data_IF_754453089783
#
_entry.id   IF_754453089783
#
_cell.length_a   1.000
_cell.length_b   1.000
_cell.length_c   1.000
_cell.angle_alpha   90.00
_cell.angle_beta   90.00
_cell.angle_gamma   90.00
#
_symmetry.space_group_name_H-M   'P 1'
#
loop_
_entity.id
_entity.type
_entity.pdbx_description
1 polymer ?
#
# COMPACT_ATOMS: atom_id res chain seq x y z
N UNK A 1 -15.98 6.85 11.37
CA UNK A 1 -16.68 6.51 10.09
C UNK A 1 -15.99 5.23 9.34
N UNK A 2 -17.02 4.25 9.43
CA UNK A 2 -16.49 3.15 8.85
C UNK A 2 -16.77 3.52 7.00
N UNK A 3 -15.37 3.72 6.01
CA UNK A 3 -15.81 3.65 4.92
C UNK A 3 -16.17 2.55 3.90
N UNK A 4 -17.55 2.79 3.12
CA UNK A 4 -18.10 1.96 2.08
C UNK A 4 -16.76 0.78 1.29
N UNK A 5 -16.98 -0.06 0.65
CA UNK A 5 -15.78 -0.70 0.23
C UNK A 5 -15.88 0.03 -1.38
N UNK A 6 -17.24 0.68 -2.09
CA UNK A 6 -16.87 1.83 -2.96
C UNK A 6 -15.92 3.32 -2.94
N UNK A 7 -16.36 3.47 -1.65
CA UNK A 7 -15.67 4.83 -1.44
C UNK A 7 -13.95 4.16 -0.80
N UNK A 8 -13.64 3.37 -0.28
CA UNK A 8 -12.43 2.55 -0.15
C UNK A 8 -11.81 2.79 -1.07
N UNK A 9 -12.43 1.77 -2.80
CA UNK A 9 -11.30 2.36 -3.66
C UNK A 9 -11.77 3.28 -4.55
N UNK A 10 -12.38 3.83 -4.46
CA UNK A 10 -12.62 5.66 -5.16
C UNK A 10 -11.27 6.24 -4.59
N UNK A 11 -11.38 5.73 -2.85
CA UNK A 11 -10.02 6.83 -2.59
C UNK A 11 -8.61 6.29 -3.08
N UNK A 12 -8.88 4.76 -3.03
CA UNK A 12 -7.27 4.53 -4.06
C UNK A 12 -7.26 5.04 -5.18
N UNK A 13 -8.45 5.21 -6.20
CA UNK A 13 -8.26 5.77 -7.55
C UNK A 13 -8.08 7.32 -7.35
N UNK A 14 -8.61 8.16 -6.40
CA UNK A 14 -8.32 9.51 -6.42
C UNK A 14 -6.58 9.72 -5.95
N UNK A 15 -6.49 8.86 -4.98
CA UNK A 15 -4.44 8.77 -4.80
C UNK A 15 -3.67 8.27 -5.59
N UNK A 16 -4.21 7.31 -6.83
CA UNK A 16 -3.09 6.78 -7.59
C UNK A 16 -3.36 8.05 -8.68
N UNK A 17 -3.99 8.92 -8.79
CA UNK A 17 -4.09 9.76 -9.78
C UNK A 17 -3.32 11.23 -9.80
N UNK A 18 -3.24 11.10 -8.05
CA UNK A 18 -2.73 12.81 -7.66
C UNK A 18 -1.42 12.61 -7.52
N UNK A 19 -1.09 14.04 -8.88
CA UNK A 19 0.65 14.45 -8.96
C UNK A 19 0.79 14.87 -7.43
N UNK A 20 0.37 15.40 -7.01
CA UNK A 20 1.29 15.85 -6.06
C UNK A 20 1.47 15.11 -4.56
N UNK A 21 2.38 13.73 -4.62
CA UNK A 21 1.76 12.92 -3.62
C UNK A 21 2.31 13.67 -2.26
N UNK A 22 2.55 13.34 -1.63
CA UNK A 22 2.70 14.13 -0.26
C UNK A 22 2.08 13.52 1.35
N UNK A 23 2.69 12.11 1.63
CA UNK A 23 2.56 11.39 2.85
C UNK A 23 1.96 12.78 3.93
N UNK A 24 1.23 13.70 4.32
CA UNK A 24 0.98 14.24 5.03
C UNK A 24 0.08 13.44 6.38
N UNK A 25 -0.27 13.59 7.77
CA UNK A 25 -0.77 13.20 8.55
C UNK A 25 -2.40 12.98 7.88
N UNK A 26 -2.88 14.00 7.24
CA UNK A 26 -4.45 13.80 6.69
C UNK A 26 -4.19 13.73 5.81
N UNK A 27 -3.43 12.89 4.73
CA UNK A 27 -3.56 12.13 3.85
C UNK A 27 -3.20 10.83 4.28
N UNK A 28 -2.33 10.24 5.43
CA UNK A 28 -2.49 9.04 5.83
C UNK A 28 -3.44 8.52 6.85
N UNK A 29 -4.16 8.92 7.44
CA UNK A 29 -5.32 8.89 8.15
C UNK A 29 -6.48 8.22 7.22
N UNK A 30 -7.15 8.99 6.63
CA UNK A 30 -7.96 8.19 5.18
C UNK A 30 -7.90 7.06 4.47
N UNK A 31 -6.17 7.23 3.83
CA UNK A 31 -6.05 5.66 3.59
C UNK A 31 -5.65 5.12 4.49
N UNK A 32 -5.50 4.87 5.47
CA UNK A 32 -5.34 3.63 6.66
C UNK A 32 -6.98 3.31 6.65
N UNK A 33 -7.63 3.91 6.61
CA UNK A 33 -9.20 3.51 6.53
C UNK A 33 -9.61 2.85 5.51
N UNK A 34 -9.34 3.62 4.49
CA UNK A 34 -9.41 2.47 3.55
C UNK A 34 -8.93 1.32 3.55
N UNK A 35 -7.50 0.98 3.32
CA UNK A 35 -7.05 -0.01 3.67
C UNK A 35 -7.67 -0.91 4.61
N UNK A 36 -7.97 -0.12 5.33
CA UNK A 36 -8.90 -1.12 7.19
C UNK A 36 -10.05 -1.84 6.41
N UNK A 37 -11.03 -0.93 5.31
CA UNK A 37 -12.01 -1.69 5.22
C UNK A 37 -11.67 -2.66 3.89
N UNK A 38 -10.45 -2.67 3.15
CA UNK A 38 -10.21 -3.54 1.72
C UNK A 38 -9.47 -4.77 2.44
N UNK A 39 -8.94 -4.56 3.80
CA UNK A 39 -8.38 -5.73 4.60
C UNK A 39 -9.44 -6.60 4.82
N UNK A 40 -10.07 -6.32 5.68
CA UNK A 40 -11.74 -6.71 5.91
C UNK A 40 -12.39 -7.95 4.81
N UNK A 41 -12.90 -6.64 3.61
CA UNK A 41 -13.56 -7.22 2.71
C UNK A 41 -12.60 -8.40 1.72
N UNK A 42 -10.80 -8.41 1.92
CA UNK A 42 -10.50 -9.09 1.11
C UNK A 42 -10.12 -10.52 2.11
N UNK A 43 -10.52 -10.82 3.45
CA UNK A 43 -9.80 -11.42 4.23
C UNK A 43 -9.58 -12.85 3.92
N UNK A 44 -10.57 -13.58 2.94
CA UNK A 44 -10.44 -14.38 2.24
C UNK A 44 -9.55 -14.99 0.92
N UNK A 45 -8.88 -13.75 0.79
CA UNK A 45 -7.53 -14.11 -0.46
C UNK A 45 -6.38 -13.42 0.49
N UNK A 46 -5.44 -14.61 0.72
CA UNK A 46 -3.97 -14.30 1.78
C UNK A 46 -3.34 -13.49 0.85
N UNK A 47 -2.96 -13.59 -0.42
CA UNK A 47 -2.20 -12.50 -1.34
C UNK A 47 -2.64 -10.98 -1.07
N UNK A 48 -3.75 -10.25 -1.38
CA UNK A 48 -4.53 -9.37 -1.63
C UNK A 48 -4.35 -8.71 -0.16
N UNK A 49 -4.38 -9.76 0.96
CA UNK A 49 -4.53 -9.13 2.54
C UNK A 49 -3.34 -9.24 2.81
N UNK A 50 -1.87 -9.51 2.29
CA UNK A 50 -0.77 -9.49 2.37
C UNK A 50 -0.68 -7.95 2.19
N UNK A 51 -0.52 -8.10 0.78
CA UNK A 51 -0.50 -7.18 -0.05
C UNK A 51 -0.91 -5.57 0.70
N UNK A 52 -2.08 -5.82 0.94
CA UNK A 52 -2.93 -4.34 1.90
C UNK A 52 -1.76 -4.21 3.21
N UNK A 53 -1.63 -5.60 3.53
CA UNK A 53 -0.71 -5.32 4.80
C UNK A 53 0.70 -5.09 4.69
N UNK A 54 1.44 -5.01 4.01
CA UNK A 54 2.49 -4.25 3.50
C UNK A 54 2.62 -3.10 3.16
N UNK A 55 1.47 -2.23 2.22
CA UNK A 55 0.64 -1.10 2.40
C UNK A 55 0.88 -0.22 3.49
N UNK A 56 -0.19 -0.79 4.09
CA UNK A 56 -0.37 -0.33 5.55
C UNK A 56 0.93 0.15 6.52
N UNK A 57 1.78 -1.49 6.20
CA UNK A 57 3.06 -1.06 6.85
C UNK A 57 4.29 0.35 6.29
N UNK A 58 3.96 0.33 4.75
CA UNK A 58 4.98 1.40 4.32
C UNK A 58 3.95 2.99 4.83
N UNK A 59 2.85 3.15 4.76
CA UNK A 59 1.88 4.66 5.71
C UNK A 59 2.27 4.70 7.36
N UNK A 60 2.51 3.30 8.00
CA UNK A 60 3.08 3.54 9.08
C UNK A 60 4.43 4.25 9.62
N UNK A 61 5.31 3.84 8.68
CA UNK A 61 6.62 4.09 8.34
C UNK A 61 6.44 5.80 7.81
N UNK A 62 5.67 6.00 6.71
CA UNK A 62 5.46 7.52 6.40
C UNK A 62 5.31 8.40 7.78
N UNK A 63 4.46 7.77 8.32
CA UNK A 63 3.36 8.61 9.67
C UNK A 63 4.83 9.17 10.74
N UNK A 64 6.04 7.82 10.85
CA UNK A 64 6.63 8.26 11.52
C UNK A 64 7.76 9.03 11.24
N UNK A 65 8.23 8.86 9.92
CA UNK A 65 8.77 9.95 9.13
C UNK A 65 8.55 11.27 9.04
N UNK A 66 7.24 11.34 9.82
CA UNK A 66 6.37 12.94 8.86
C UNK A 66 6.31 13.35 7.65
N UNK A 67 5.91 12.22 7.07
CA UNK A 67 5.96 11.81 5.69
C UNK A 67 7.32 12.48 4.93
N UNK A 68 8.63 12.53 5.13
CA UNK A 68 9.22 12.01 4.44
C UNK A 68 9.74 11.46 4.37
N UNK A 69 9.69 10.43 3.34
CA UNK A 69 9.84 9.09 2.63
C UNK A 69 10.52 9.33 1.40
N UNK A 70 11.19 8.36 0.73
CA UNK A 70 11.84 8.38 -1.00
C UNK A 70 10.86 8.03 -1.75
N UNK A 71 11.21 8.59 -2.55
CA UNK A 71 10.11 8.27 -3.92
C UNK A 71 9.79 6.85 -4.10
N UNK A 72 10.70 5.54 -4.35
CA UNK A 72 10.12 4.78 -4.22
C UNK A 72 9.34 3.96 -3.26
N UNK A 73 8.51 4.57 -2.14
CA UNK A 73 7.61 4.02 -1.27
C UNK A 73 6.80 4.37 -1.82
N UNK A 74 6.72 5.61 -1.93
CA UNK A 74 5.38 6.18 -3.16
C UNK A 74 5.25 5.77 -3.87
N UNK A 75 6.16 4.97 -4.78
CA UNK A 75 6.10 4.32 -6.15
C UNK A 75 5.02 2.89 -5.51
N UNK A 76 5.72 2.48 -4.55
CA UNK A 76 5.26 0.95 -4.11
C UNK A 76 3.58 1.34 -3.36
N UNK A 77 3.49 1.96 -2.76
CA UNK A 77 2.15 2.39 -2.22
C UNK A 77 1.10 3.06 -4.05
N UNK A 78 1.16 3.49 -4.42
CA UNK A 78 0.70 3.84 -6.06
C UNK A 78 0.03 2.44 -6.96
N UNK A 79 1.65 1.51 -6.79
CA UNK A 79 1.31 0.58 -7.26
C UNK A 79 0.48 -1.22 -6.82
N UNK A 80 0.28 -0.97 -5.47
CA UNK A 80 -0.41 -1.56 -4.75
C UNK A 80 -1.87 -1.17 -4.69
N UNK A 81 -2.01 -0.02 -4.49
CA UNK A 81 -3.21 0.43 -4.56
C UNK A 81 -3.80 0.28 -6.04
N UNK A 82 -2.93 0.55 -7.10
CA UNK A 82 -3.54 0.08 -8.34
C UNK A 82 -3.88 -1.22 -8.40
N UNK A 83 -3.24 -2.12 -7.84
CA UNK A 83 -3.75 -3.66 -8.18
C UNK A 83 -4.78 -3.82 -7.25
N UNK A 84 -4.78 -3.02 -6.21
CA UNK A 84 -6.51 -3.88 -5.16
C UNK A 84 -7.27 -2.72 -6.03
N UNK A 85 -7.80 -1.57 -7.01
CA UNK A 85 -8.26 -1.04 -7.81
C UNK A 85 -8.42 -2.26 -8.73
N UNK A 86 -7.57 -2.80 -9.85
CA UNK A 86 -7.69 -3.49 -10.58
C UNK A 86 -8.53 -4.81 -9.99
N UNK A 87 -8.35 -5.21 -9.05
CA UNK A 87 -8.81 -6.72 -8.27
C UNK A 87 -9.95 -6.66 -7.99
N UNK A 88 -10.73 -5.54 -7.42
CA UNK A 88 -11.68 -5.13 -7.59
C UNK A 88 -12.95 -4.75 -8.78
N UNK A 89 -11.77 -4.22 -9.63
CA UNK A 89 -12.96 -4.19 -10.66
C UNK A 89 -12.74 -4.98 -11.56
N UNK A 90 -11.81 -6.70 -11.94
CA UNK A 90 -11.52 -7.60 -12.35
C UNK A 90 -12.64 -8.53 -11.75
N UNK A 91 -13.51 -8.75 -13.04
CA UNK A 91 -15.06 -10.06 -12.85
C UNK A 91 -14.30 -11.07 -12.48
N UNK A 92 -13.23 -11.86 -12.51
CA UNK A 92 -12.83 -12.71 -12.84
C UNK A 92 -11.49 -13.18 -11.54
N UNK A 93 -11.51 -14.00 -10.64
CA UNK A 93 -10.79 -13.94 -9.54
C UNK A 93 -9.28 -15.46 -10.64
N UNK A 94 -7.95 -15.07 -10.83
CA UNK A 94 -7.29 -15.77 -11.23
C UNK A 94 -5.97 -15.37 -10.23
N UNK A 95 -5.64 -17.23 -9.76
CA UNK A 95 -5.23 -17.45 -8.44
C UNK A 95 -3.76 -17.29 -9.42
N UNK A 96 -3.04 -17.68 -10.15
CA UNK A 96 -1.93 -17.47 -10.85
C UNK A 96 -1.29 -16.45 -10.61
N UNK A 97 -2.68 -15.65 -11.61
CA UNK A 97 -2.22 -13.94 -11.54
C UNK A 97 -1.93 -13.11 -10.47
N UNK A 98 -2.66 -13.47 -9.13
CA UNK A 98 -2.55 -12.80 -7.93
C UNK A 98 -1.26 -13.23 -7.43
N UNK A 99 -0.68 -14.60 -7.12
CA UNK A 99 0.19 -15.15 -7.36
C UNK A 99 1.49 -14.35 -7.69
N UNK A 100 1.61 -14.20 -8.67
CA UNK A 100 2.91 -13.62 -9.15
C UNK A 100 3.01 -12.21 -9.08
N UNK A 101 1.43 -11.16 -8.97
CA UNK A 101 1.45 -10.09 -8.10
C UNK A 101 2.06 -9.81 -6.93
N UNK A 102 1.99 -10.61 -6.13
CA UNK A 102 2.03 -10.88 -4.64
C UNK A 102 3.61 -11.11 -4.56
N UNK A 103 4.21 -12.23 -5.88
CA UNK A 103 5.80 -12.20 -5.56
C UNK A 103 6.36 -11.04 -6.01
N UNK A 104 5.85 -10.17 -7.38
CA UNK A 104 6.64 -9.05 -7.36
C UNK A 104 6.34 -7.40 -6.45
N UNK A 105 5.31 -7.63 -5.85
CA UNK A 105 5.18 -6.47 -4.72
C UNK A 105 6.27 -7.09 -3.34
N UNK A 106 5.99 -8.48 -3.16
CA UNK A 106 6.67 -8.54 -1.75
C UNK A 106 8.41 -8.26 -1.84
N UNK A 107 9.19 -8.85 -3.35
CA UNK A 107 10.25 -8.71 -3.54
C UNK A 107 10.36 -6.91 -3.79
N UNK A 108 9.52 -6.28 -3.95
CA UNK A 108 9.47 -4.74 -3.89
C UNK A 108 10.09 -4.23 -2.52
N UNK A 109 8.89 -4.76 -1.84
CA UNK A 109 8.66 -4.46 -0.19
C UNK A 109 9.76 -5.03 0.46
N UNK A 110 10.89 -6.19 -0.22
CA UNK A 110 12.07 -6.70 0.59
C UNK A 110 12.87 -5.52 0.61
N UNK A 111 13.15 -5.16 -0.74
CA UNK A 111 13.92 -4.29 -1.37
C UNK A 111 14.02 -2.89 -0.31
N UNK A 112 12.58 -2.60 0.05
CA UNK A 112 12.81 -1.12 0.60
C UNK A 112 12.65 -1.62 1.77
N UNK A 113 12.25 -2.92 2.29
CA UNK A 113 13.08 -3.01 4.10
C UNK A 113 14.57 -3.35 4.12
N UNK A 114 14.89 -4.18 3.06
CA UNK A 114 16.62 -3.18 3.45
C UNK A 114 17.17 -2.52 3.27
N UNK A 115 17.00 -1.11 2.76
CA UNK A 115 17.25 -0.02 2.39
C UNK A 115 16.91 0.86 4.13
N UNK A 116 15.50 1.02 4.70
CA UNK A 116 15.44 1.11 5.68
C UNK A 116 16.44 0.23 6.67
N UNK A 117 16.78 -0.82 6.95
CA UNK A 117 17.51 -1.31 7.88
C UNK A 117 19.14 -0.83 7.30
N UNK A 118 19.42 -0.77 5.75
CA UNK A 118 20.90 0.32 5.95
C UNK A 118 20.78 1.84 6.45
N UNK A 119 19.81 2.66 6.40
CA UNK A 119 19.22 3.47 6.61
C UNK A 119 19.86 3.49 7.84
N UNK A 120 19.42 2.64 9.12
CA UNK A 120 19.57 2.16 10.44
C UNK A 120 20.31 2.21 11.19
N UNK A 121 21.46 1.36 9.82
CA UNK A 121 22.85 1.00 10.41
C UNK A 121 23.93 1.55 10.06
N UNK A 122 23.80 2.62 9.83
CA UNK A 122 24.76 3.37 8.74
C UNK A 122 25.10 4.61 9.76
N UNK A 123 24.59 4.83 11.26
CA UNK A 123 25.03 6.47 12.11
C UNK A 123 26.57 6.09 12.20
N UNK A 124 27.44 7.25 11.58
CA UNK A 124 28.63 6.76 11.89
C UNK A 124 29.32 7.49 13.10
N UNK A 125 29.63 6.36 14.02
CA UNK A 125 30.44 6.89 15.30
C UNK A 125 31.62 8.26 15.08
#
# INVERSE_FOLDING_TARGET
>A
MILSLDESIQKLKTEILSQDWSLSQKKIEPLQAAFTCLKNRFNTRKNALAILTMADSVLLYARKRQGRIPPEFIDFLKETMAHVVNMYEDTKFDPDRDAEVFKRVYGKFAKLKEKVAAEKSGEPA
#
